data_IF_165300343279
#
_entry.id   IF_165300343279
#
_cell.length_a   1.000
_cell.length_b   1.000
_cell.length_c   1.000
_cell.angle_alpha   90.00
_cell.angle_beta   90.00
_cell.angle_gamma   90.00
#
_symmetry.space_group_name_H-M   'P 1'
#
loop_
_entity.id
_entity.type
_entity.pdbx_description
1 polymer ?
#
# COMPACT_ATOMS: atom_id res chain seq x y z
N UNK A 1 2.70 9.79 -48.25
CA UNK A 1 2.44 9.30 -47.31
C UNK A 1 2.36 10.02 -45.77
N UNK A 2 1.60 9.52 -45.07
CA UNK A 2 0.90 10.04 -43.77
C UNK A 2 2.12 9.09 -42.53
N UNK A 3 3.37 9.75 -42.22
CA UNK A 3 3.65 9.25 -41.11
C UNK A 3 2.89 9.48 -40.01
N UNK A 4 2.76 8.74 -38.94
CA UNK A 4 1.98 8.82 -37.51
C UNK A 4 2.86 8.51 -36.47
N UNK A 5 3.50 9.89 -35.59
CA UNK A 5 4.63 9.80 -34.65
C UNK A 5 3.87 9.41 -33.44
N UNK A 6 3.91 8.53 -32.57
CA UNK A 6 3.11 7.62 -31.93
C UNK A 6 4.26 8.47 -30.29
N UNK A 7 4.10 8.91 -29.35
CA UNK A 7 4.63 9.10 -27.99
C UNK A 7 4.77 7.66 -27.00
N UNK A 8 5.55 6.99 -27.18
CA UNK A 8 5.49 6.06 -26.17
C UNK A 8 6.13 6.16 -24.81
N UNK A 9 5.12 6.49 -23.23
CA UNK A 9 5.54 6.60 -22.34
C UNK A 9 5.54 6.14 -21.49
N UNK A 10 6.10 6.23 -20.00
CA UNK A 10 5.71 4.76 -18.93
C UNK A 10 4.81 5.07 -18.18
N UNK A 11 4.46 3.88 -18.09
CA UNK A 11 2.87 3.36 -17.12
C UNK A 11 2.69 4.48 -16.09
N UNK A 12 1.64 5.37 -16.08
CA UNK A 12 1.90 5.81 -14.52
C UNK A 12 1.85 5.46 -13.39
N UNK A 13 1.92 6.09 -12.16
CA UNK A 13 2.49 5.36 -10.88
C UNK A 13 1.13 5.27 -10.49
N UNK A 14 1.15 4.12 -10.06
CA UNK A 14 -0.25 3.70 -9.47
C UNK A 14 -0.39 3.61 -7.91
N UNK A 15 -1.96 3.92 -7.64
CA UNK A 15 -1.80 4.14 -5.93
C UNK A 15 -1.96 3.00 -5.30
N UNK A 16 -1.41 2.61 -3.73
CA UNK A 16 -1.95 1.33 -3.36
C UNK A 16 -2.85 1.54 -2.39
N UNK A 17 -3.61 0.74 -2.09
CA UNK A 17 -4.60 1.11 -0.66
C UNK A 17 -4.55 -0.36 0.20
N UNK A 18 -5.26 -0.58 1.31
CA UNK A 18 -5.56 -1.82 1.94
C UNK A 18 -6.58 -2.22 1.51
N UNK A 19 -6.97 -3.41 1.08
CA UNK A 19 -8.18 -4.38 0.94
C UNK A 19 -9.56 -3.90 1.51
N UNK A 20 -10.38 -3.75 1.37
CA UNK A 20 -11.74 -3.77 1.83
C UNK A 20 -12.67 -2.48 2.29
N UNK A 21 -13.31 -2.20 3.28
CA UNK A 21 -13.83 -0.99 2.81
C UNK A 21 -13.68 -0.41 4.29
N UNK A 22 -13.51 0.44 4.70
CA UNK A 22 -13.35 2.26 5.56
C UNK A 22 -11.85 2.53 5.52
N UNK A 23 -11.01 2.60 4.83
CA UNK A 23 -9.54 2.80 3.86
C UNK A 23 -9.77 4.51 3.65
N UNK A 24 -10.43 4.97 3.12
CA UNK A 24 -10.81 6.12 2.29
C UNK A 24 -10.22 7.45 3.16
N UNK A 25 -10.57 7.73 4.16
CA UNK A 25 -10.68 8.66 5.64
C UNK A 25 -9.48 8.56 6.32
N UNK A 26 -8.22 7.53 6.18
CA UNK A 26 -7.03 7.89 7.18
C UNK A 26 -7.28 7.36 8.64
N UNK A 27 -8.64 7.06 8.89
CA UNK A 27 -9.00 6.79 10.44
C UNK A 27 -9.58 5.31 10.00
N UNK A 28 -9.16 4.71 11.26
CA UNK A 28 -9.63 3.30 10.78
C UNK A 28 -9.80 1.97 12.45
N UNK A 29 -10.91 1.20 12.22
CA UNK A 29 -11.08 0.14 12.91
C UNK A 29 -10.16 -0.57 13.16
N UNK A 30 -9.24 -1.15 13.98
CA UNK A 30 -8.42 -2.15 14.12
C UNK A 30 -8.84 -3.46 13.22
N UNK A 31 -10.18 -3.94 13.71
CA UNK A 31 -11.41 -4.78 13.31
C UNK A 31 -10.95 -4.94 11.64
N UNK A 32 -11.15 -3.60 11.02
CA UNK A 32 -11.34 -3.82 9.91
C UNK A 32 -9.85 -3.93 9.08
N UNK A 33 -8.71 -3.80 9.42
CA UNK A 33 -7.52 -3.74 9.74
C UNK A 33 -6.87 -5.57 9.68
N UNK A 34 -7.63 -5.95 10.75
CA UNK A 34 -7.18 -7.87 10.99
C UNK A 34 -8.31 -8.38 9.69
N UNK A 35 -8.77 -7.68 9.46
CA UNK A 35 -10.20 -8.34 8.35
C UNK A 35 -9.20 -8.06 6.94
N UNK A 36 -8.46 -7.31 6.79
CA UNK A 36 -7.53 -7.34 5.63
C UNK A 36 -6.29 -7.92 5.85
N UNK A 37 -6.31 -8.66 4.53
CA UNK A 37 -4.97 -9.96 4.05
C UNK A 37 -4.07 -9.15 3.55
N UNK A 38 -4.12 -7.58 2.66
CA UNK A 38 -3.09 -7.95 2.04
C UNK A 38 -2.94 -6.12 1.63
N UNK A 39 -2.41 -5.44 0.65
CA UNK A 39 -2.18 -4.04 -0.53
C UNK A 39 -2.83 -4.73 -1.34
N UNK A 40 -3.39 -3.52 -2.22
CA UNK A 40 -3.99 -3.94 -3.64
C UNK A 40 -3.10 -2.14 -3.75
N UNK A 41 -2.84 -2.87 -5.36
CA UNK A 41 -2.25 -2.03 -6.04
C UNK A 41 -3.55 -1.47 -7.06
N UNK A 42 -3.61 -0.20 -7.57
CA UNK A 42 -4.88 0.29 -8.18
C UNK A 42 -3.71 1.48 -9.18
N UNK A 43 -4.28 0.84 -10.35
CA UNK A 43 -3.96 1.96 -11.91
C UNK A 43 -5.72 2.45 -12.08
N UNK A 44 -5.85 3.59 -11.45
CA UNK A 44 -6.99 4.29 -12.74
C UNK A 44 -6.99 4.95 -14.10
N UNK A 45 -6.61 4.41 -14.62
CA UNK A 45 -6.75 4.66 -16.53
C UNK A 45 -7.75 3.97 -17.17
N UNK A 46 -8.11 5.18 -18.12
CA UNK A 46 -8.93 4.55 -18.99
C UNK A 46 -8.52 3.20 -19.41
N UNK A 47 -9.47 1.76 -19.90
CA UNK A 47 -8.99 0.59 -20.28
C UNK A 47 -8.31 -0.38 -19.43
N UNK A 48 -7.76 -0.10 -18.55
CA UNK A 48 -6.88 -1.42 -17.59
C UNK A 48 -8.33 -1.38 -16.29
N UNK A 49 -8.25 -2.70 -16.11
CA UNK A 49 -9.03 -2.99 -15.20
C UNK A 49 -8.61 -4.00 -14.04
N UNK A 50 -6.90 -4.12 -13.99
CA UNK A 50 -6.03 -4.61 -13.30
C UNK A 50 -4.90 -3.99 -13.15
N UNK A 51 -4.32 -4.31 -12.17
CA UNK A 51 -3.11 -3.48 -11.36
C UNK A 51 -1.80 -4.30 -12.60
N UNK A 52 -1.29 -3.18 -13.20
CA UNK A 52 0.10 -3.82 -14.20
C UNK A 52 1.21 -3.51 -14.09
N UNK A 53 1.07 -4.56 -12.49
CA UNK A 53 2.67 -5.10 -11.58
C UNK A 53 2.73 -5.51 -10.85
N UNK A 54 3.30 -5.80 -9.78
CA UNK A 54 3.06 -6.72 -8.77
C UNK A 54 4.12 -5.16 -7.74
N UNK A 55 3.90 -5.82 -6.07
CA UNK A 55 4.46 -5.00 -5.45
C UNK A 55 5.27 -5.94 -4.62
N UNK A 56 6.51 -5.47 -4.23
CA UNK A 56 7.40 -6.48 -4.13
C UNK A 56 7.83 -6.00 -2.56
N UNK A 57 7.26 -5.43 -2.03
CA UNK A 57 7.69 -5.47 -0.17
C UNK A 57 7.43 -3.99 -0.04
N UNK A 58 7.10 -3.74 1.46
CA UNK A 58 6.84 -2.43 2.35
C UNK A 58 7.26 -2.61 3.75
N UNK A 59 7.44 -1.28 4.18
CA UNK A 59 8.30 -1.39 5.65
C UNK A 59 6.19 -1.05 6.36
N UNK A 60 6.16 -1.83 7.44
CA UNK A 60 4.75 -1.62 8.12
C UNK A 60 5.40 -0.92 9.81
N UNK A 61 4.89 0.12 9.82
CA UNK A 61 5.47 0.43 11.12
C UNK A 61 4.21 0.82 12.17
N UNK A 62 4.40 0.43 13.67
CA UNK A 62 2.85 0.69 14.57
C UNK A 62 3.97 2.11 15.74
N UNK A 63 4.11 3.35 15.37
CA UNK A 63 3.95 4.52 16.35
C UNK A 63 2.83 4.56 17.17
N UNK A 64 3.44 4.86 18.34
CA UNK A 64 2.53 5.26 19.23
C UNK A 64 3.30 6.56 20.10
N UNK A 65 2.35 7.64 20.39
CA UNK A 65 2.79 8.62 21.04
C UNK A 65 4.26 9.73 20.17
N UNK A 66 4.14 9.19 19.06
CA UNK A 66 5.39 10.09 18.09
C UNK A 66 6.44 9.10 18.23
N UNK A 67 6.32 7.72 18.79
CA UNK A 67 7.70 6.86 18.99
C UNK A 67 7.10 6.06 18.35
N UNK A 68 8.05 5.22 17.18
CA UNK A 68 8.13 3.80 16.24
C UNK A 68 8.64 2.70 17.41
N UNK A 69 7.32 2.20 17.38
CA UNK A 69 7.19 1.19 18.94
C UNK A 69 7.21 -0.13 18.05
N UNK A 70 7.13 -0.80 17.36
CA UNK A 70 7.28 -1.68 16.40
C UNK A 70 7.60 -1.31 14.92
N UNK A 71 7.97 -2.68 14.30
CA UNK A 71 8.54 -2.59 12.56
C UNK A 71 8.58 -3.60 11.99
N UNK A 72 8.10 -4.09 10.67
CA UNK A 72 8.55 -5.21 10.12
C UNK A 72 8.22 -4.79 8.63
N UNK A 73 9.47 -5.84 7.87
CA UNK A 73 9.67 -5.82 6.47
C UNK A 73 8.79 -6.74 5.81
N UNK A 74 7.73 -6.29 5.02
CA UNK A 74 6.58 -7.73 4.45
C UNK A 74 7.01 -7.26 2.98
N UNK A 75 7.32 -8.84 2.38
CA UNK A 75 7.44 -9.40 1.48
C UNK A 75 6.07 -9.27 0.33
N UNK A 76 6.25 -9.17 -0.63
CA UNK A 76 4.72 -9.48 -1.51
C UNK A 76 3.70 -8.30 -1.10
N UNK A 77 2.32 -8.76 -1.82
CA UNK A 77 1.48 -7.76 -0.82
C UNK A 77 0.54 -8.40 -0.04
N UNK A 78 1.01 -9.67 0.13
CA UNK A 78 -0.36 -10.41 1.63
C UNK A 78 0.72 -9.85 2.95
N UNK A 79 -0.11 -9.33 3.68
CA UNK A 79 0.52 -9.90 5.22
C UNK A 79 1.03 -10.39 5.63
N UNK A 80 2.18 -10.85 5.93
CA UNK A 80 2.90 -11.81 6.14
C UNK A 80 2.85 -11.87 8.05
N UNK A 81 3.53 -12.78 9.00
CA UNK A 81 3.27 -13.05 10.30
C UNK A 81 3.39 -12.10 11.00
N UNK A 82 4.78 -11.02 10.52
CA UNK A 82 5.24 -9.83 11.24
C UNK A 82 4.66 -8.93 11.39
N UNK A 83 4.12 -8.59 9.69
CA UNK A 83 2.69 -7.49 9.68
C UNK A 83 1.55 -7.56 10.49
N UNK A 84 1.12 -8.76 10.48
CA UNK A 84 0.18 -9.15 11.34
C UNK A 84 -0.27 -9.08 12.69
N UNK A 85 0.83 -8.79 13.15
CA UNK A 85 1.22 -9.19 14.81
C UNK A 85 1.56 -7.91 14.75
N UNK A 86 2.08 -6.97 14.13
CA UNK A 86 2.13 -5.40 14.39
C UNK A 86 0.37 -5.01 13.97
N UNK A 87 -0.67 -5.19 13.24
CA UNK A 87 -1.69 -5.04 13.35
C UNK A 87 -2.35 -5.12 14.83
N UNK A 88 -2.31 -6.68 14.91
CA UNK A 88 -2.97 -7.31 16.04
C UNK A 88 -2.33 -6.54 17.34
N UNK A 89 -1.86 -5.97 17.62
CA UNK A 89 -0.74 -5.14 18.70
C UNK A 89 -1.30 -3.19 18.68
N UNK A 90 -1.96 -3.01 17.25
CA UNK A 90 -2.28 -1.75 17.32
C UNK A 90 -2.90 -1.33 18.37
N UNK A 91 -3.29 -0.08 19.43
CA UNK A 91 -4.14 0.39 20.15
C UNK A 91 -4.79 1.82 19.77
N UNK A 92 -6.12 2.03 20.44
CA UNK A 92 -6.64 3.24 20.00
C UNK A 92 -5.39 4.42 19.97
N UNK A 93 -5.37 5.52 19.10
CA UNK A 93 -4.72 6.72 18.70
C UNK A 93 -3.02 6.18 18.25
N UNK A 94 -3.36 4.97 17.79
CA UNK A 94 -1.71 4.66 17.58
C UNK A 94 -1.71 5.17 15.98
N UNK A 95 -0.53 5.61 15.53
CA UNK A 95 -0.81 5.36 13.98
C UNK A 95 -0.09 3.83 13.34
N UNK A 96 -0.78 3.89 11.67
CA UNK A 96 -0.19 2.27 11.21
C UNK A 96 0.49 3.20 10.13
N UNK A 97 1.56 2.74 9.87
CA UNK A 97 2.42 4.16 8.53
C UNK A 97 2.99 2.63 8.16
N UNK A 98 2.61 2.36 7.03
CA UNK A 98 2.85 1.60 5.45
C UNK A 98 4.18 2.66 4.65
N UNK A 99 5.04 2.35 4.35
CA UNK A 99 6.06 2.90 3.66
C UNK A 99 6.89 2.56 3.11
N UNK A 100 7.73 2.83 2.12
CA UNK A 100 8.47 2.17 1.16
C UNK A 100 7.95 1.39 0.88
N UNK A 101 6.78 1.59 0.26
CA UNK A 101 6.17 0.79 -0.37
C UNK A 101 6.81 0.35 -2.29
N UNK A 102 7.39 -0.67 -2.75
CA UNK A 102 8.61 -1.30 -3.27
C UNK A 102 7.64 -1.62 -4.77
N UNK A 103 7.72 -1.36 -5.94
CA UNK A 103 6.76 -1.44 -6.80
C UNK A 103 7.34 -2.24 -8.21
N UNK A 104 7.03 -3.13 -8.47
CA UNK A 104 8.09 -3.10 -10.02
C UNK A 104 6.31 -3.53 -10.90
N UNK A 105 6.55 -2.59 -12.16
CA UNK A 105 5.45 -2.10 -13.35
C UNK A 105 6.24 -2.75 -14.54
N UNK A 106 4.45 -3.42 -15.15
CA UNK A 106 4.88 -4.22 -16.65
C UNK A 106 5.95 -3.66 -17.62
N UNK A 107 5.67 -2.06 -17.17
CA UNK A 107 7.22 -1.46 -18.18
C UNK A 107 8.92 -1.57 -17.80
N UNK A 108 8.57 -2.20 -17.15
CA UNK A 108 9.95 -2.72 -16.60
C UNK A 108 10.36 -1.49 -15.23
N UNK A 109 9.86 -1.27 -14.69
CA UNK A 109 10.43 -0.08 -14.06
C UNK A 109 10.30 -0.57 -12.50
N UNK A 110 11.01 0.13 -11.63
CA UNK A 110 10.59 -0.27 -9.95
C UNK A 110 10.63 0.98 -9.34
N UNK A 111 9.54 1.28 -8.60
CA UNK A 111 9.35 2.58 -8.01
C UNK A 111 9.12 2.50 -6.31
N UNK A 112 8.98 3.63 -5.75
CA UNK A 112 8.42 3.59 -4.36
C UNK A 112 7.26 4.65 -4.03
N UNK A 113 6.47 3.66 -3.78
CA UNK A 113 5.03 4.58 -3.73
C UNK A 113 4.75 5.63 -2.37
N UNK A 114 3.78 6.82 -2.46
CA UNK A 114 3.47 7.20 -1.48
C UNK A 114 3.06 6.48 -0.37
N UNK A 115 3.52 6.57 1.20
CA UNK A 115 3.18 5.65 2.20
C UNK A 115 2.05 5.99 2.31
N UNK A 116 1.35 4.88 2.91
CA UNK A 116 -0.19 4.97 3.63
C UNK A 116 0.13 5.28 5.57
N UNK A 117 -0.78 6.16 5.62
CA UNK A 117 -0.64 6.57 7.22
C UNK A 117 -2.19 6.65 7.62
N UNK A 118 -2.63 5.75 8.93
CA UNK A 118 -4.05 5.15 8.99
C UNK A 118 -4.02 5.44 11.20
N UNK A 119 -4.90 6.36 11.34
CA UNK A 119 -4.99 6.50 12.49
C UNK A 119 -6.01 5.41 13.29
N UNK A 120 -5.68 4.96 14.28
CA UNK A 120 -6.27 4.16 15.30
C UNK A 120 -7.66 4.76 15.94
N UNK A 121 -8.83 3.95 15.63
CA UNK A 121 -9.84 4.62 16.43
C UNK A 121 -10.62 3.79 17.75
N UNK A 122 -10.35 2.16 17.63
CA UNK A 122 -10.49 1.42 18.64
C UNK A 122 -9.68 0.02 18.34
#
# INVERSE_FOLDING_TARGET
MFERNLKVGYIPDPVVRIVGKGFEDNIINKDELLQAERLEGILKINYLSYFPGKINNFKISRINNGIEVAAALNYGEVFQSPAQEIIAKLDKNDFLVINLINVTMDDGTTRVLTPLTFRIVN
#
